data_IF_215286913795
#
_entry.id   IF_215286913795
#
_cell.length_a   1.000
_cell.length_b   1.000
_cell.length_c   1.000
_cell.angle_alpha   90.00
_cell.angle_beta   90.00
_cell.angle_gamma   90.00
#
_symmetry.space_group_name_H-M   'P 1'
#
loop_
_entity.id
_entity.type
_entity.pdbx_description
1 polymer ?
#
# COMPACT_ATOMS: atom_id res chain seq x y z
N UNK A 1 -23.56 17.23 -33.24
CA UNK A 1 -23.13 15.46 -33.37
C UNK A 1 -24.26 15.42 -31.74
N UNK A 2 -25.62 15.33 -31.72
CA UNK A 2 -26.15 15.27 -30.04
C UNK A 2 -27.79 14.88 -31.21
N UNK A 3 -27.71 15.50 -32.45
CA UNK A 3 -29.49 14.59 -32.85
C UNK A 3 -29.54 13.49 -33.42
N UNK A 4 -27.84 12.75 -33.59
CA UNK A 4 -28.37 11.37 -34.34
C UNK A 4 -28.48 10.33 -33.40
N UNK A 5 -28.61 10.24 -32.45
CA UNK A 5 -28.78 9.59 -31.20
C UNK A 5 -30.61 9.32 -30.64
N UNK A 6 -31.28 10.26 -31.36
CA UNK A 6 -32.30 9.68 -30.91
C UNK A 6 -33.43 9.52 -32.11
N UNK A 7 -32.54 9.77 -33.77
CA UNK A 7 -33.24 8.97 -34.25
C UNK A 7 -33.53 7.08 -34.50
N UNK A 8 -32.64 6.84 -33.88
CA UNK A 8 -32.32 5.45 -34.25
C UNK A 8 -33.28 4.53 -32.82
N UNK A 9 -34.00 5.06 -31.86
CA UNK A 9 -34.54 4.55 -31.17
C UNK A 9 -36.23 4.01 -31.93
N UNK A 10 -36.03 5.44 -32.27
CA UNK A 10 -37.81 5.35 -33.55
C UNK A 10 -37.49 4.01 -34.51
N UNK A 11 -36.56 2.95 -35.23
CA UNK A 11 -36.50 2.23 -35.64
C UNK A 11 -37.12 1.22 -34.95
N UNK A 12 -36.80 0.96 -34.04
CA UNK A 12 -36.85 -0.59 -33.06
C UNK A 12 -38.42 -0.53 -32.88
N UNK A 13 -39.18 -1.53 -33.51
CA UNK A 13 -40.75 -1.08 -33.39
C UNK A 13 -41.16 -1.95 -32.13
N UNK A 14 -41.23 -1.05 -31.07
CA UNK A 14 -41.70 -1.37 -29.49
C UNK A 14 -43.06 -0.97 -29.39
N UNK A 15 -43.95 -2.25 -30.05
CA UNK A 15 -45.43 -2.03 -29.97
C UNK A 15 -46.07 -1.20 -28.31
N UNK A 16 -46.21 -0.37 -28.30
CA UNK A 16 -46.81 -0.03 -27.28
C UNK A 16 -48.47 -0.80 -27.54
N UNK A 17 -48.51 -1.34 -26.65
CA UNK A 17 -49.33 -2.53 -26.14
C UNK A 17 -50.74 -1.29 -25.37
N UNK A 18 -51.79 -1.13 -25.86
CA UNK A 18 -52.77 -0.04 -25.56
C UNK A 18 -53.38 -1.18 -24.07
N UNK A 19 -53.34 -0.90 -22.88
CA UNK A 19 -53.55 -1.26 -21.89
C UNK A 19 -54.65 -0.36 -21.31
N UNK A 20 -56.07 -0.82 -21.62
CA UNK A 20 -56.97 -0.16 -21.26
C UNK A 20 -57.42 -0.84 -19.79
N UNK A 21 -57.17 0.75 -19.34
CA UNK A 21 -57.60 1.01 -17.71
C UNK A 21 -58.91 0.76 -17.54
N UNK A 22 -58.91 -0.34 -16.42
CA UNK A 22 -60.24 -0.51 -15.58
C UNK A 22 -59.84 0.41 -14.39
N UNK A 23 -61.58 1.16 -13.87
CA UNK A 23 -61.69 1.92 -13.23
C UNK A 23 -60.81 1.60 -11.94
N UNK A 24 -59.96 2.51 -11.47
CA UNK A 24 -59.93 2.93 -9.85
C UNK A 24 -60.52 2.66 -8.92
N UNK A 25 -60.31 1.60 -8.08
CA UNK A 25 -60.90 1.10 -7.09
C UNK A 25 -60.68 2.40 -5.76
N UNK A 26 -61.46 2.47 -5.42
CA UNK A 26 -61.09 3.64 -4.32
C UNK A 26 -59.98 3.17 -3.28
N UNK A 27 -58.86 4.09 -2.84
CA UNK A 27 -58.13 3.63 -2.11
C UNK A 27 -58.15 3.51 -0.76
N UNK A 28 -58.07 2.39 -0.60
CA UNK A 28 -58.34 1.52 1.16
C UNK A 28 -57.50 2.42 1.95
N UNK A 29 -58.05 3.13 2.78
CA UNK A 29 -57.50 3.80 4.24
C UNK A 29 -56.60 3.17 4.63
N UNK A 30 -55.38 3.45 4.62
CA UNK A 30 -53.74 2.96 5.18
C UNK A 30 -54.02 2.38 6.87
N UNK A 31 -53.93 1.13 7.42
CA UNK A 31 -54.25 1.13 8.54
C UNK A 31 -53.41 2.45 9.63
N UNK A 32 -54.23 2.66 9.80
CA UNK A 32 -53.54 3.69 10.87
C UNK A 32 -52.50 2.92 12.28
N UNK A 33 -51.35 2.89 12.03
CA UNK A 33 -50.17 2.43 12.69
C UNK A 33 -50.26 2.74 14.13
N UNK A 34 -50.37 1.84 14.97
CA UNK A 34 -50.34 2.20 16.90
C UNK A 34 -48.91 3.53 16.80
N UNK A 35 -48.82 4.31 17.47
CA UNK A 35 -47.61 5.22 17.77
C UNK A 35 -45.85 3.96 18.24
N UNK A 36 -45.18 3.85 17.83
CA UNK A 36 -44.00 3.09 17.72
C UNK A 36 -43.47 3.48 18.68
N UNK A 37 -43.19 3.16 19.99
CA UNK A 37 -42.46 3.82 20.95
C UNK A 37 -40.52 3.88 20.62
N UNK A 38 -40.46 4.83 20.67
CA UNK A 38 -38.87 5.20 20.49
C UNK A 38 -37.99 4.34 21.52
N UNK A 39 -37.22 3.38 21.28
CA UNK A 39 -36.33 2.60 22.63
C UNK A 39 -35.73 3.68 22.93
N UNK A 40 -35.87 3.93 24.72
CA UNK A 40 -35.00 4.47 25.47
C UNK A 40 -33.67 3.96 25.31
N UNK A 41 -32.25 4.90 25.35
CA UNK A 41 -31.01 4.29 25.45
C UNK A 41 -30.25 4.42 26.56
N UNK A 42 -30.48 3.20 27.43
CA UNK A 42 -29.27 3.67 28.32
C UNK A 42 -27.73 3.78 28.07
N UNK A 43 -27.41 5.51 29.04
CA UNK A 43 -25.89 6.15 28.59
C UNK A 43 -25.04 4.65 28.89
N UNK A 44 -25.07 4.13 29.92
CA UNK A 44 -23.82 3.09 31.11
C UNK A 44 -23.79 1.74 29.91
N UNK A 45 -24.37 1.77 28.76
CA UNK A 45 -24.31 0.38 28.14
C UNK A 45 -23.71 0.85 26.54
N UNK A 46 -23.45 2.35 26.51
CA UNK A 46 -22.93 2.68 25.13
C UNK A 46 -21.22 2.36 25.31
N UNK A 47 -20.90 2.01 23.96
CA UNK A 47 -19.24 1.47 23.76
C UNK A 47 -18.68 2.67 23.28
N UNK A 48 -17.36 3.17 23.63
CA UNK A 48 -16.78 4.17 23.50
C UNK A 48 -16.83 5.41 21.90
N UNK A 49 -17.34 4.62 20.80
CA UNK A 49 -17.21 5.09 19.76
C UNK A 49 -19.09 5.66 19.51
N UNK A 50 -20.16 5.17 20.53
CA UNK A 50 -21.30 5.09 20.67
C UNK A 50 -21.59 7.14 21.75
N UNK A 51 -20.51 6.07 22.68
CA UNK A 51 -20.96 7.68 23.62
C UNK A 51 -20.29 9.06 22.54
N UNK A 52 -19.67 8.57 21.85
CA UNK A 52 -18.84 9.77 20.96
C UNK A 52 -20.07 10.40 19.95
N UNK A 53 -20.77 9.41 19.95
CA UNK A 53 -22.08 9.60 19.23
C UNK A 53 -22.95 10.21 19.27
N UNK A 54 -23.50 9.59 20.88
CA UNK A 54 -24.61 10.58 21.58
C UNK A 54 -23.75 11.87 21.78
N UNK A 55 -22.53 12.22 21.81
CA UNK A 55 -22.06 13.62 22.53
C UNK A 55 -22.49 15.01 21.25
N UNK A 56 -22.19 14.01 19.90
CA UNK A 56 -21.96 15.12 18.57
C UNK A 56 -23.82 14.79 17.78
N UNK A 57 -24.50 14.15 17.99
CA UNK A 57 -25.55 13.74 17.46
C UNK A 57 -26.92 12.98 18.23
N UNK A 58 -26.26 12.86 19.41
CA UNK A 58 -27.72 12.47 20.50
C UNK A 58 -28.19 11.13 20.28
N UNK A 59 -29.51 10.91 20.88
CA UNK A 59 -29.72 9.32 20.74
C UNK A 59 -30.37 8.93 19.51
N UNK A 60 -30.96 9.67 18.60
CA UNK A 60 -30.85 9.41 17.30
C UNK A 60 -29.81 9.09 16.61
N UNK A 61 -28.48 9.63 16.57
CA UNK A 61 -27.21 9.35 16.04
C UNK A 61 -26.85 8.11 16.17
N UNK A 62 -27.17 7.53 18.03
CA UNK A 62 -26.67 6.30 18.19
C UNK A 62 -27.37 5.23 17.91
N UNK A 63 -29.03 5.26 17.55
CA UNK A 63 -29.77 4.77 16.99
C UNK A 63 -29.70 4.46 15.70
N UNK A 64 -29.69 5.33 14.69
CA UNK A 64 -28.93 5.54 13.33
C UNK A 64 -27.68 4.62 12.86
N UNK A 65 -26.70 4.73 13.71
CA UNK A 65 -25.23 3.94 14.13
C UNK A 65 -25.75 2.31 13.79
N UNK A 66 -26.73 2.06 15.09
CA UNK A 66 -26.65 0.62 15.18
C UNK A 66 -28.09 0.06 13.97
N UNK A 67 -28.43 0.70 13.43
CA UNK A 67 -29.01 0.77 12.46
C UNK A 67 -28.63 0.67 10.81
N UNK A 68 -27.40 0.85 10.65
CA UNK A 68 -26.50 1.21 9.71
C UNK A 68 -25.50 -0.12 9.48
N UNK A 69 -26.02 -1.52 10.20
CA UNK A 69 -25.72 -2.79 9.70
C UNK A 69 -25.80 -2.91 8.09
N UNK A 70 -26.45 -2.47 7.48
CA UNK A 70 -26.73 -2.85 6.24
C UNK A 70 -28.19 -3.88 6.02
N UNK A 71 -28.99 -3.90 6.72
CA UNK A 71 -30.26 -4.30 6.68
C UNK A 71 -31.54 -3.59 6.82
N UNK A 72 -31.51 -1.98 7.10
CA UNK A 72 -32.76 -1.12 7.19
C UNK A 72 -32.15 -0.22 5.81
N UNK A 73 -33.44 0.14 5.45
CA UNK A 73 -33.14 1.37 4.63
C UNK A 73 -33.34 2.78 5.21
N UNK A 74 -32.88 3.60 4.77
CA UNK A 74 -33.05 5.12 4.74
C UNK A 74 -34.82 5.66 5.67
N UNK A 75 -35.47 5.33 4.45
CA UNK A 75 -36.72 5.31 4.84
C UNK A 75 -37.55 4.26 6.06
N UNK A 76 -36.95 3.19 6.28
CA UNK A 76 -37.58 2.56 7.51
C UNK A 76 -37.03 3.02 9.01
N UNK A 77 -34.95 3.81 8.71
CA UNK A 77 -34.78 4.22 9.59
C UNK A 77 -35.82 5.54 10.41
N UNK A 78 -36.01 6.28 9.28
CA UNK A 78 -36.88 7.81 9.47
C UNK A 78 -38.09 7.45 10.29
N UNK A 79 -38.93 6.48 9.38
CA UNK A 79 -40.08 5.96 10.12
C UNK A 79 -40.03 5.30 11.87
N UNK A 80 -38.95 4.56 11.75
CA UNK A 80 -38.43 3.82 13.35
C UNK A 80 -38.42 5.38 14.04
N UNK A 81 -37.21 6.40 13.61
CA UNK A 81 -36.99 7.58 14.79
C UNK A 81 -37.83 8.42 14.67
N UNK A 82 -39.03 8.20 13.92
CA UNK A 82 -40.50 9.80 14.06
C UNK A 82 -39.22 10.70 13.45
N UNK A 83 -38.48 11.03 12.47
CA UNK A 83 -37.75 12.01 12.13
C UNK A 83 -38.60 12.59 10.72
N UNK A 84 -38.74 13.56 10.78
CA UNK A 84 -38.72 14.23 8.93
C UNK A 84 -37.61 14.37 8.62
N UNK A 85 -37.80 14.61 6.80
CA UNK A 85 -36.40 14.57 5.89
C UNK A 85 -34.99 15.33 6.44
N UNK A 86 -35.64 16.67 6.55
CA UNK A 86 -34.67 17.80 7.44
C UNK A 86 -34.05 17.24 8.18
N UNK A 87 -34.16 16.70 9.52
CA UNK A 87 -33.90 16.15 10.69
C UNK A 87 -33.24 14.80 10.18
N UNK A 88 -33.39 14.24 9.85
CA UNK A 88 -32.31 13.05 8.97
C UNK A 88 -31.19 13.49 8.37
N UNK A 89 -31.54 14.43 7.06
CA UNK A 89 -30.37 14.76 6.70
C UNK A 89 -29.01 15.88 7.94
N UNK A 90 -29.66 16.50 8.31
CA UNK A 90 -28.84 17.10 9.98
C UNK A 90 -28.20 15.85 10.67
N UNK A 91 -28.84 14.93 11.04
CA UNK A 91 -28.16 13.56 11.19
C UNK A 91 -27.40 12.80 10.87
N UNK A 92 -27.44 12.89 9.20
CA UNK A 92 -26.63 11.94 8.36
C UNK A 92 -25.30 12.93 8.44
N UNK A 93 -25.81 14.62 8.40
CA UNK A 93 -24.45 15.59 8.13
C UNK A 93 -23.24 15.54 9.26
N UNK A 94 -24.11 15.32 10.20
CA UNK A 94 -23.15 15.52 11.49
C UNK A 94 -22.56 13.80 11.76
N UNK A 95 -22.73 12.78 11.46
CA UNK A 95 -22.42 11.13 11.54
C UNK A 95 -21.50 10.90 10.11
N UNK A 96 -22.03 11.42 8.75
CA UNK A 96 -21.04 11.00 7.51
C UNK A 96 -19.92 11.98 7.49
N UNK A 97 -18.46 11.10 7.02
CA UNK A 97 -17.03 11.08 7.34
C UNK A 97 -16.19 10.86 8.78
N UNK A 98 -17.01 10.82 10.04
CA UNK A 98 -16.29 10.48 11.08
C UNK A 98 -17.18 8.94 11.37
N UNK A 99 -18.29 8.54 11.37
CA UNK A 99 -19.30 7.59 11.83
C UNK A 99 -19.41 6.75 10.85
N UNK A 100 -20.16 7.23 10.25
CA UNK A 100 -21.12 6.43 8.73
C UNK A 100 -19.86 6.80 7.39
N UNK A 101 -19.75 5.77 6.68
CA UNK A 101 -18.79 5.47 5.72
C UNK A 101 -19.89 5.11 4.72
N UNK A 102 -20.09 6.20 3.60
CA UNK A 102 -21.07 5.71 1.99
C UNK A 102 -20.38 4.06 1.80
N UNK A 103 -21.51 3.46 1.17
CA UNK A 103 -20.92 2.35 0.38
C UNK A 103 -20.18 2.65 -0.45
N UNK A 104 -20.25 3.87 -1.34
CA UNK A 104 -18.63 3.96 -2.34
C UNK A 104 -17.57 4.70 -1.35
N UNK A 105 -17.71 5.16 -0.62
CA UNK A 105 -16.26 5.53 0.29
C UNK A 105 -16.04 4.36 1.11
N UNK A 106 -16.60 3.59 1.61
CA UNK A 106 -15.60 2.17 1.79
C UNK A 106 -15.68 1.47 0.58
N UNK A 107 -16.16 1.38 -0.59
CA UNK A 107 -15.17 0.73 -1.61
C UNK A 107 -14.05 1.81 -1.94
N UNK A 108 -13.98 2.76 -1.78
CA UNK A 108 -12.63 3.60 -2.33
C UNK A 108 -11.69 3.20 -1.22
N UNK A 109 -12.16 3.39 -0.02
CA UNK A 109 -11.09 2.92 0.56
C UNK A 109 -10.81 1.48 0.62
N UNK A 110 -11.87 0.73 0.12
CA UNK A 110 -11.26 -0.89 0.43
C UNK A 110 -10.21 -1.17 -1.13
N UNK A 111 -10.41 -0.53 -2.45
CA UNK A 111 -9.44 -0.08 -3.48
C UNK A 111 -8.25 0.48 -2.45
N UNK A 112 -8.17 1.69 -2.51
CA UNK A 112 -6.79 2.23 -1.68
C UNK A 112 -5.85 0.86 -0.86
N UNK A 113 -7.00 0.61 0.56
CA UNK A 113 -6.50 -0.53 0.68
C UNK A 113 -6.16 -1.85 0.30
N UNK A 114 -6.68 -2.31 -0.75
CA UNK A 114 -6.10 -3.38 -1.47
C UNK A 114 -4.75 -2.64 -2.16
N UNK A 115 -4.34 -1.75 -2.87
CA UNK A 115 -3.42 -0.96 -3.19
C UNK A 115 -2.16 -1.48 -2.16
N UNK A 116 -2.74 -0.88 -0.74
CA UNK A 116 -1.61 -1.63 0.13
C UNK A 116 -1.31 -2.61 0.71
N UNK A 117 -2.23 -3.67 0.71
CA UNK A 117 -1.87 -4.86 0.89
C UNK A 117 -1.53 -5.40 -0.11
N UNK A 118 -0.87 -5.44 -1.27
CA UNK A 118 -0.09 -5.80 -2.15
C UNK A 118 0.77 -5.11 -2.03
N UNK A 119 1.49 -4.37 -1.24
CA UNK A 119 2.94 -3.93 -0.85
C UNK A 119 3.35 -5.36 -0.24
N UNK A 120 4.06 -5.96 -0.63
CA UNK A 120 5.05 -7.24 -0.60
C UNK A 120 5.71 -6.15 0.38
N UNK A 121 6.46 -7.07 1.93
CA UNK A 121 6.74 -6.49 2.94
C UNK A 121 8.29 -6.36 2.82
N UNK A 122 8.33 -4.68 2.29
CA UNK A 122 9.35 -4.91 1.36
C UNK A 122 10.53 -3.91 2.29
N UNK A 123 11.94 -5.10 2.44
CA UNK A 123 12.67 -3.89 3.30
C UNK A 123 13.53 -2.87 2.70
N UNK A 124 13.39 -1.65 3.81
CA UNK A 124 13.90 -0.43 3.11
C UNK A 124 15.20 -0.44 3.00
N UNK A 125 15.15 0.92 1.97
CA UNK A 125 16.74 1.22 1.31
C UNK A 125 17.00 2.07 2.94
N UNK A 126 18.03 2.03 3.47
CA UNK A 126 18.62 2.23 4.12
C UNK A 126 20.11 3.53 4.06
N UNK A 127 20.53 4.52 4.75
CA UNK A 127 21.66 5.20 4.17
C UNK A 127 22.15 5.46 5.05
N UNK A 128 23.36 4.86 5.42
CA UNK A 128 24.47 4.74 6.70
C UNK A 128 25.25 6.10 6.64
N UNK A 129 25.02 6.65 7.91
CA UNK A 129 26.01 7.81 7.95
C UNK A 129 26.89 7.77 9.48
N UNK A 130 28.34 7.85 8.66
CA UNK A 130 29.09 7.55 10.69
C UNK A 130 28.99 8.98 11.39
N UNK A 131 28.70 8.44 12.86
CA UNK A 131 28.72 9.57 14.44
C UNK A 131 30.26 10.33 13.79
N UNK A 132 29.63 11.09 14.90
CA UNK A 132 31.31 11.81 15.14
C UNK A 132 31.56 10.92 16.26
N UNK A 133 32.20 10.19 16.65
CA UNK A 133 32.80 9.14 17.89
C UNK A 133 34.44 9.70 18.11
N UNK A 134 34.34 10.15 19.42
CA UNK A 134 35.52 10.27 19.95
C UNK A 134 36.68 9.91 19.24
N UNK A 135 37.87 10.29 18.66
CA UNK A 135 38.97 9.18 17.47
C UNK A 135 39.50 8.39 18.57
N UNK A 136 39.30 7.84 19.71
CA UNK A 136 40.08 6.64 20.06
C UNK A 136 39.11 5.50 19.97
N UNK A 137 37.52 5.52 19.45
CA UNK A 137 36.76 3.98 18.98
C UNK A 137 36.88 4.01 17.93
N UNK A 138 37.52 4.68 16.72
CA UNK A 138 37.11 4.48 15.59
C UNK A 138 38.45 3.63 15.33
N UNK A 139 39.80 3.91 15.73
CA UNK A 139 40.59 2.76 15.72
C UNK A 139 40.41 1.61 15.42
N UNK A 140 39.73 1.13 17.04
CA UNK A 140 39.52 -0.70 17.84
C UNK A 140 38.28 -0.82 16.90
N UNK A 141 37.26 0.05 16.54
CA UNK A 141 36.55 -0.78 15.81
C UNK A 141 36.55 -0.96 14.28
N UNK A 142 37.56 -0.30 13.61
CA UNK A 142 38.37 -0.80 12.11
C UNK A 142 39.34 -1.84 12.52
N UNK A 143 40.01 -2.44 13.14
CA UNK A 143 40.68 -3.21 13.26
C UNK A 143 39.77 -4.37 13.75
N UNK A 144 38.70 -4.31 14.35
CA UNK A 144 37.70 -5.70 14.15
C UNK A 144 36.85 -5.66 13.38
N UNK A 145 36.83 -4.88 12.67
CA UNK A 145 35.95 -5.01 10.86
C UNK A 145 37.02 -5.45 10.25
N UNK A 146 38.27 -5.41 10.17
CA UNK A 146 39.36 -5.94 9.71
C UNK A 146 39.53 -7.66 9.80
N UNK A 147 38.92 -8.10 10.87
CA UNK A 147 39.01 -9.28 11.37
C UNK A 147 38.00 -10.00 11.37
N UNK A 148 36.61 -9.52 11.28
CA UNK A 148 35.18 -10.32 11.11
C UNK A 148 35.00 -10.09 9.36
N UNK A 149 35.27 -8.83 9.09
CA UNK A 149 34.42 -8.74 7.83
C UNK A 149 35.20 -8.83 6.77
N UNK A 150 37.21 -8.42 6.79
CA UNK A 150 38.03 -8.61 5.52
C UNK A 150 38.20 -7.55 5.15
N UNK A 151 38.80 -6.93 4.15
CA UNK A 151 39.24 -6.04 3.26
C UNK A 151 38.22 -5.11 2.90
N UNK A 152 37.02 -5.98 2.30
CA UNK A 152 35.32 -5.45 1.54
C UNK A 152 34.54 -4.57 3.17
N UNK A 153 34.74 -5.49 4.03
CA UNK A 153 34.47 -4.58 5.39
C UNK A 153 34.76 -3.57 5.88
N UNK A 154 35.81 -3.26 5.56
CA UNK A 154 36.91 -2.29 6.14
C UNK A 154 36.22 -0.77 4.79
N UNK A 155 36.60 -1.25 3.75
CA UNK A 155 36.06 -0.77 2.34
C UNK A 155 34.82 0.29 1.97
N UNK A 156 33.65 -0.55 2.97
CA UNK A 156 32.29 -0.33 2.94
C UNK A 156 32.70 0.71 4.22
N UNK A 157 33.16 0.63 5.37
CA UNK A 157 33.33 1.41 6.44
C UNK A 157 33.97 3.14 6.02
N UNK A 158 34.89 2.73 5.09
CA UNK A 158 35.64 4.15 4.53
C UNK A 158 34.44 4.70 3.34
N UNK A 159 33.35 3.80 3.28
CA UNK A 159 33.01 4.52 2.11
C UNK A 159 31.33 5.05 2.67
N UNK A 160 31.11 5.15 4.20
CA UNK A 160 30.22 5.37 4.62
C UNK A 160 30.06 7.06 4.89
N UNK A 161 29.73 7.80 4.39
CA UNK A 161 29.70 9.12 3.86
C UNK A 161 28.42 9.45 4.27
N UNK A 162 26.78 9.01 4.53
CA UNK A 162 25.77 9.56 4.12
C UNK A 162 25.03 9.82 2.83
N UNK A 163 25.63 9.33 1.90
CA UNK A 163 25.42 9.56 0.36
C UNK A 163 25.05 8.44 -0.30
N UNK A 164 25.88 7.24 -0.12
CA UNK A 164 25.86 5.93 -0.40
C UNK A 164 24.38 5.18 0.60
N UNK A 165 23.50 4.49 -0.15
CA UNK A 165 22.80 3.52 0.84
C UNK A 165 23.52 2.00 0.58
N UNK A 166 22.63 1.32 1.55
CA UNK A 166 23.51 -0.09 1.89
C UNK A 166 23.33 -0.67 0.05
N UNK A 167 22.08 -0.79 -0.73
CA UNK A 167 22.18 -1.39 -1.97
C UNK A 167 23.45 -1.02 -3.01
N UNK A 168 23.70 0.14 -2.84
CA UNK A 168 25.26 0.70 -3.63
C UNK A 168 26.52 0.38 -2.96
N UNK A 169 26.38 0.35 -1.58
CA UNK A 169 27.88 0.00 -0.69
C UNK A 169 27.94 -1.55 -1.64
N UNK A 170 26.63 -2.20 -1.75
CA UNK A 170 27.09 -4.06 -2.11
C UNK A 170 27.47 -4.15 -3.13
N UNK A 171 26.93 -3.57 -4.13
CA UNK A 171 27.55 -3.10 -5.50
C UNK A 171 28.50 -2.80 -5.90
N UNK A 172 29.00 -1.58 -5.05
CA UNK A 172 30.36 -0.82 -5.09
C UNK A 172 31.49 -2.07 -4.63
N UNK A 173 31.14 -2.68 -3.19
CA UNK A 173 32.20 -3.35 -3.27
C UNK A 173 32.15 -5.07 -3.66
N UNK A 174 31.04 -5.58 -4.52
CA UNK A 174 30.97 -6.37 -5.47
C UNK A 174 30.41 -7.83 -4.01
N UNK A 175 29.94 -7.42 -2.80
CA UNK A 175 29.51 -8.52 -1.77
C UNK A 175 27.95 -8.04 -1.60
N UNK A 176 27.30 -9.10 -0.77
CA UNK A 176 26.22 -9.69 -0.82
C UNK A 176 25.24 -8.50 0.18
N UNK A 177 24.02 -8.36 -0.22
CA UNK A 177 23.27 -7.25 0.84
C UNK A 177 23.30 -7.66 2.41
N UNK A 178 23.14 -9.15 2.00
CA UNK A 178 23.43 -9.78 3.97
C UNK A 178 24.41 -9.68 4.38
N UNK A 179 25.63 -9.62 3.70
CA UNK A 179 27.27 -9.01 4.02
C UNK A 179 26.66 -7.56 4.20
N UNK A 180 25.87 -6.89 3.84
CA UNK A 180 26.13 -5.21 4.25
C UNK A 180 25.67 -5.23 5.34
N UNK A 181 23.66 -5.61 5.75
CA UNK A 181 23.43 -5.96 6.78
C UNK A 181 24.22 -6.18 7.75
N UNK A 182 24.61 -7.66 7.97
CA UNK A 182 25.27 -7.75 9.10
C UNK A 182 26.70 -6.78 9.48
N UNK A 183 27.32 -6.51 8.53
CA UNK A 183 28.19 -4.83 9.04
C UNK A 183 27.50 -3.71 9.36
N UNK A 184 26.49 -3.49 8.97
CA UNK A 184 25.73 -2.48 9.67
C UNK A 184 25.06 -2.45 10.82
N UNK A 185 24.50 -4.09 10.93
CA UNK A 185 24.04 -4.19 12.32
C UNK A 185 25.55 -3.74 13.05
N UNK A 186 26.39 -4.84 13.32
CA UNK A 186 27.51 -4.96 13.95
C UNK A 186 28.03 -3.00 13.89
N UNK A 187 27.77 -2.21 12.95
CA UNK A 187 28.49 -0.70 13.37
C UNK A 187 27.81 -0.43 14.28
N UNK A 188 25.85 -0.57 14.01
CA UNK A 188 24.85 -0.04 14.75
C UNK A 188 25.13 -0.09 16.53
N UNK A 189 25.54 -1.38 16.47
CA UNK A 189 25.07 -1.70 18.20
C UNK A 189 26.61 -0.99 18.56
N UNK A 190 27.66 -0.66 18.03
CA UNK A 190 28.88 0.25 18.34
C UNK A 190 28.22 1.82 18.38
N UNK A 191 27.38 2.55 17.66
CA UNK A 191 27.09 2.90 17.76
C UNK A 191 28.34 4.23 16.55
N UNK A 192 28.56 3.63 15.62
CA UNK A 192 29.61 4.21 14.96
C UNK A 192 28.76 4.63 13.53
N UNK A 193 27.56 4.12 13.52
CA UNK A 193 26.82 4.03 12.09
C UNK A 193 25.26 4.78 12.45
N UNK A 194 24.72 5.72 11.50
CA UNK A 194 23.23 5.79 12.22
C UNK A 194 22.73 5.77 10.67
N UNK A 195 20.82 5.67 10.36
CA UNK A 195 20.50 5.06 9.42
C UNK A 195 19.32 6.33 8.90
N UNK A 196 19.42 7.35 7.97
CA UNK A 196 18.39 7.55 7.09
C UNK A 196 17.61 6.63 6.26
N UNK A 197 16.28 6.08 6.41
CA UNK A 197 15.81 5.57 5.01
C UNK A 197 15.31 6.18 4.31
N UNK A 198 15.55 5.97 3.10
CA UNK A 198 15.21 6.61 2.25
C UNK A 198 13.57 6.35 1.50
N UNK A 199 12.92 7.48 1.91
CA UNK A 199 10.89 7.68 1.33
C UNK A 199 11.32 6.59 -0.03
N UNK A 200 10.04 6.76 -0.72
CA UNK A 200 9.81 6.19 -1.89
C UNK A 200 10.09 7.52 -3.39
N UNK A 201 9.83 8.76 -2.95
CA UNK A 201 10.03 9.64 -3.64
C UNK A 201 11.50 10.03 -3.55
N UNK A 202 12.82 9.53 -2.62
CA UNK A 202 13.95 9.63 -2.83
C UNK A 202 14.62 8.30 -3.46
N UNK A 203 13.81 7.46 -3.42
CA UNK A 203 14.39 6.38 -4.32
C UNK A 203 14.04 6.76 -5.56
N UNK A 204 12.93 7.28 -6.26
CA UNK A 204 12.74 7.20 -7.76
C UNK A 204 13.54 8.43 -7.94
N UNK A 205 14.03 9.52 -7.38
CA UNK A 205 14.88 10.39 -7.36
C UNK A 205 16.45 10.22 -7.52
N UNK A 206 16.55 8.91 -6.82
CA UNK A 206 18.22 8.42 -6.80
C UNK A 206 18.53 7.30 -8.02
N UNK A 207 17.52 6.55 -8.25
CA UNK A 207 17.35 5.10 -9.25
C UNK A 207 16.90 5.63 -10.47
N UNK A 208 16.00 6.83 -10.68
CA UNK A 208 15.07 6.79 -11.36
C UNK A 208 13.52 5.71 -11.94
N UNK A 209 12.78 6.23 -12.67
CA UNK A 209 11.89 5.11 -13.14
C UNK A 209 11.88 3.96 -13.22
N UNK A 210 13.16 3.37 -13.49
CA UNK A 210 13.90 1.94 -13.66
C UNK A 210 13.51 1.55 -12.20
N UNK A 211 14.68 2.05 -11.48
CA UNK A 211 14.69 1.55 -10.22
C UNK A 211 13.95 1.59 -9.55
N UNK A 212 12.84 2.63 -9.65
CA UNK A 212 11.61 2.72 -9.02
C UNK A 212 10.70 1.18 -9.24
N UNK A 213 10.81 1.25 -10.38
CA UNK A 213 9.88 0.23 -11.17
C UNK A 213 10.09 -1.35 -10.41
N UNK A 214 11.64 -1.58 -10.23
CA UNK A 214 12.29 -2.84 -9.33
C UNK A 214 12.04 -2.74 -8.65
N UNK A 215 12.13 -1.73 -7.66
CA UNK A 215 11.87 -1.77 -6.11
C UNK A 215 10.27 -1.88 -5.96
N UNK A 216 9.56 -1.90 -6.59
CA UNK A 216 8.00 -2.02 -6.26
C UNK A 216 7.66 -3.47 -6.51
N UNK A 217 8.49 -4.22 -7.52
CA UNK A 217 8.43 -5.58 -8.03
C UNK A 217 9.19 -6.43 -6.92
N UNK A 218 9.95 -5.83 -6.39
CA UNK A 218 11.66 -6.82 -5.54
C UNK A 218 11.95 -6.34 -4.18
N UNK A 219 11.61 -4.88 -4.25
CA UNK A 219 12.48 -4.29 -3.15
C UNK A 219 13.56 -4.26 -3.55
N UNK A 220 14.78 -4.01 -2.26
CA UNK A 220 16.22 -3.74 -2.58
C UNK A 220 16.93 -4.44 -3.31
N UNK A 221 16.42 -6.06 -3.47
CA UNK A 221 17.43 -6.85 -4.42
C UNK A 221 17.14 -6.64 -5.86
N UNK A 222 15.77 -5.91 -6.54
CA UNK A 222 15.69 -5.99 -7.87
C UNK A 222 16.65 -4.36 -8.07
N UNK A 223 17.10 -3.65 -7.29
CA UNK A 223 17.90 -2.34 -7.29
C UNK A 223 19.28 -3.21 -7.46
N UNK A 224 19.75 -3.89 -6.65
CA UNK A 224 20.87 -4.60 -5.94
C UNK A 224 21.21 -5.04 -7.87
N UNK A 225 20.62 -6.27 -8.29
CA UNK A 225 20.53 -6.84 -8.91
C UNK A 225 20.77 -6.07 -10.63
N UNK A 226 20.33 -5.14 -10.52
CA UNK A 226 20.24 -3.97 -11.39
C UNK A 226 21.77 -3.22 -11.47
N UNK A 227 22.36 -2.63 -10.53
CA UNK A 227 23.18 -2.26 -10.35
C UNK A 227 24.50 -3.16 -10.03
N UNK A 228 24.63 -4.65 -9.49
CA UNK A 228 25.41 -5.59 -10.39
C UNK A 228 25.52 -5.67 -11.86
N UNK A 229 24.28 -5.62 -12.95
CA UNK A 229 24.42 -5.71 -14.00
C UNK A 229 25.59 -4.74 -14.65
N UNK A 230 25.08 -3.41 -13.83
CA UNK A 230 25.79 -2.55 -14.53
C UNK A 230 26.80 -2.38 -14.72
N UNK A 231 27.91 -3.29 -13.42
CA UNK A 231 28.67 -3.32 -12.78
C UNK A 231 30.13 -4.43 -13.71
N UNK A 232 29.17 -5.85 -13.80
CA UNK A 232 29.32 -6.72 -14.49
C UNK A 232 29.69 -7.14 -16.37
N UNK A 233 28.52 -6.10 -16.68
CA UNK A 233 27.77 -6.23 -18.08
C UNK A 233 27.65 -7.62 -18.05
N UNK A 234 27.32 -8.69 -17.14
CA UNK A 234 27.07 -9.99 -17.33
C UNK A 234 25.86 -10.39 -16.35
N UNK A 235 24.79 -10.64 -17.02
CA UNK A 235 23.60 -11.07 -16.02
C UNK A 235 23.86 -12.30 -14.88
N UNK A 236 24.79 -13.12 -15.72
CA UNK A 236 25.35 -14.56 -15.18
C UNK A 236 26.16 -14.09 -13.87
N UNK A 237 27.31 -13.17 -14.28
CA UNK A 237 28.14 -12.98 -12.98
C UNK A 237 27.16 -12.02 -12.11
N UNK A 238 26.61 -11.52 -12.31
CA UNK A 238 25.21 -10.53 -11.40
C UNK A 238 24.79 -11.39 -10.54
N UNK A 239 24.07 -12.54 -10.90
CA UNK A 239 22.86 -13.18 -10.07
C UNK A 239 24.31 -13.67 -9.38
N UNK A 240 25.76 -14.38 -9.78
CA UNK A 240 26.21 -15.43 -8.66
C UNK A 240 26.93 -14.49 -7.79
N UNK A 241 27.37 -13.01 -7.78
CA UNK A 241 27.49 -12.63 -7.09
C UNK A 241 26.31 -11.76 -6.00
N UNK A 242 24.86 -12.12 -6.31
CA UNK A 242 23.93 -11.31 -5.61
C UNK A 242 23.56 -12.27 -4.46
N UNK A 243 23.85 -13.55 -4.83
CA UNK A 243 23.97 -14.57 -3.30
C UNK A 243 21.62 -14.97 -3.35
N UNK A 244 21.27 -14.35 -4.55
CA UNK A 244 19.61 -14.50 -4.45
C UNK A 244 19.29 -15.91 -4.81
N UNK A 245 18.38 -16.18 -4.15
CA UNK A 245 17.86 -17.89 -5.09
C UNK A 245 17.99 -17.70 -6.33
N UNK A 246 18.29 -18.39 -6.88
CA UNK A 246 18.76 -18.67 -8.42
C UNK A 246 17.96 -18.77 -9.18
N UNK A 247 16.76 -19.49 -8.67
CA UNK A 247 15.36 -18.81 -9.11
C UNK A 247 14.27 -17.57 -9.42
N UNK A 248 14.44 -17.37 -8.22
CA UNK A 248 14.20 -16.14 -8.12
C UNK A 248 15.10 -14.88 -8.45
N UNK A 249 16.50 -15.09 -8.48
CA UNK A 249 17.14 -14.19 -9.27
C UNK A 249 17.60 -13.78 -11.10
N UNK A 250 17.15 -15.37 -10.94
CA UNK A 250 16.60 -15.28 -12.35
C UNK A 250 15.22 -14.74 -13.41
N UNK A 251 14.60 -14.82 -12.43
CA UNK A 251 13.19 -14.08 -12.69
C UNK A 251 13.17 -12.71 -12.77
N UNK A 252 14.14 -12.01 -11.36
CA UNK A 252 14.08 -10.52 -11.50
C UNK A 252 15.14 -9.75 -12.23
N UNK A 253 15.95 -10.61 -12.73
CA UNK A 253 17.49 -10.47 -13.77
C UNK A 253 16.47 -9.91 -15.00
N UNK A 254 15.47 -11.24 -15.81
CA UNK A 254 14.47 -10.94 -16.98
C UNK A 254 13.79 -9.33 -16.81
N UNK A 255 13.49 -9.43 -16.18
CA UNK A 255 12.52 -8.04 -15.38
C UNK A 255 13.46 -6.82 -15.41
N UNK A 256 14.58 -6.75 -14.71
CA UNK A 256 15.73 -5.67 -14.87
C UNK A 256 16.29 -5.84 -16.89
N UNK A 257 16.34 -6.63 -17.33
CA UNK A 257 16.89 -6.56 -18.58
C UNK A 257 15.89 -6.04 -19.37
N UNK A 258 14.23 -6.70 -19.44
CA UNK A 258 13.31 -6.13 -19.91
C UNK A 258 12.85 -4.25 -19.95
N UNK A 259 13.28 -3.88 -18.52
CA UNK A 259 13.07 -2.49 -18.09
C UNK A 259 14.41 -2.03 -18.66
N UNK A 260 14.95 -2.36 -18.96
CA UNK A 260 16.57 -1.18 -19.37
C UNK A 260 16.58 -1.73 -20.89
N UNK A 261 15.51 -2.65 -21.57
CA UNK A 261 15.87 -2.70 -23.03
C UNK A 261 17.19 -3.39 -23.40
N UNK A 262 17.81 -3.87 -22.77
CA UNK A 262 18.68 -4.35 -23.03
C UNK A 262 19.46 -5.67 -24.19
N UNK A 263 19.89 -5.12 -25.02
CA UNK A 263 20.17 -5.95 -26.32
C UNK A 263 21.16 -7.46 -26.01
N UNK A 264 20.51 -8.01 -25.07
CA UNK A 264 21.28 -9.51 -24.17
C UNK A 264 20.35 -10.55 -24.14
N UNK A 265 20.57 -11.50 -24.65
CA UNK A 265 19.95 -12.11 -25.11
C UNK A 265 19.78 -13.37 -23.84
N UNK A 266 19.17 -13.46 -22.76
CA UNK A 266 19.13 -14.38 -21.62
C UNK A 266 18.13 -15.21 -21.50
N UNK A 267 18.84 -16.81 -21.79
CA UNK A 267 18.03 -17.91 -21.31
C UNK A 267 17.72 -17.97 -19.92
N UNK A 268 16.46 -17.99 -19.61
CA UNK A 268 16.35 -18.35 -18.46
C UNK A 268 16.77 -20.28 -18.09
N UNK A 269 16.60 -20.69 -18.85
CA UNK A 269 16.88 -22.43 -18.68
C UNK A 269 18.30 -22.47 -18.52
N UNK A 270 19.47 -21.82 -19.50
CA UNK A 270 20.82 -22.20 -19.49
C UNK A 270 21.30 -21.35 -18.03
N UNK A 271 20.72 -20.03 -17.89
CA UNK A 271 20.85 -19.47 -16.45
C UNK A 271 20.90 -20.33 -15.30
N UNK A 272 19.48 -21.09 -15.12
CA UNK A 272 19.34 -21.73 -14.08
C UNK A 272 20.29 -23.23 -13.98
N UNK A 273 20.40 -23.67 -15.27
CA UNK A 273 21.16 -24.45 -15.15
C UNK A 273 23.25 -24.78 -14.78
N UNK A 274 23.27 -23.36 -14.96
CA UNK A 274 24.89 -22.95 -14.82
C UNK A 274 25.16 -22.61 -12.97
N UNK A 275 23.37 -22.39 -12.74
CA UNK A 275 23.93 -21.72 -11.18
C UNK A 275 23.89 -22.81 -10.36
N UNK A 276 23.22 -24.09 -10.55
CA UNK A 276 22.84 -25.63 -9.87
C UNK A 276 24.02 -26.24 -9.78
N UNK A 277 25.45 -25.97 -10.61
CA UNK A 277 26.35 -26.49 -10.67
C UNK A 277 27.73 -25.98 -9.66
#
# INVERSE_FOLDING_TARGET
MSDEILEEAKRLGVGVAGNQAAPAAAPTPAPVQAPVQKPKIDITTLSPIERSIYLDAGENGVLLFRMADGRITLAEAMQRLGLNDAEMDGLLAKLSGKYLFTVAEQEAKKEEIKLEKTVKETIPIDVPKRTSTDGMSSLAVGSEITIRFGPSGKKILDSIDGKLDVVQLAADTMVTLQYVDDLMWFLSERHVVTFNRLRVEDIKKKYGGVGMSLYNENGRDGIYLYLLLVKTSDPRAAIRTSDIDPSKAVDMMELVLKQINAPISFNKRDALTMLKR
#
